data_IF_699555003858
#
_entry.id   IF_699555003858
#
_cell.length_a   1.000
_cell.length_b   1.000
_cell.length_c   1.000
_cell.angle_alpha   90.00
_cell.angle_beta   90.00
_cell.angle_gamma   90.00
#
_symmetry.space_group_name_H-M   'P 1'
#
loop_
_entity.id
_entity.type
_entity.pdbx_description
1 polymer ?
#
# COMPACT_ATOMS: atom_id res chain seq x y z
N UNK A 1 -27.54 -24.26 -42.72
CA UNK A 1 -26.89 -23.52 -41.01
C UNK A 1 -26.13 -22.93 -40.51
N UNK A 2 -24.92 -22.44 -41.16
CA UNK A 2 -24.26 -21.43 -40.57
C UNK A 2 -24.48 -20.68 -40.21
N UNK A 3 -25.61 -19.85 -40.23
CA UNK A 3 -25.92 -18.82 -39.23
C UNK A 3 -26.60 -18.50 -38.10
N UNK A 4 -27.39 -19.49 -37.94
CA UNK A 4 -27.94 -19.67 -36.62
C UNK A 4 -26.64 -19.66 -35.39
N UNK A 5 -25.78 -20.40 -35.54
CA UNK A 5 -24.66 -20.90 -34.51
C UNK A 5 -23.85 -19.52 -34.18
N UNK A 6 -23.69 -18.42 -35.45
CA UNK A 6 -22.82 -17.32 -35.13
C UNK A 6 -23.55 -16.14 -34.33
N UNK A 7 -25.41 -16.24 -34.47
CA UNK A 7 -26.16 -15.84 -33.50
C UNK A 7 -26.10 -15.81 -32.19
N UNK A 8 -26.23 -17.30 -32.07
CA UNK A 8 -25.93 -17.72 -30.28
C UNK A 8 -24.72 -17.28 -29.50
N UNK A 9 -23.53 -17.22 -30.23
CA UNK A 9 -22.27 -17.31 -30.17
C UNK A 9 -22.09 -15.65 -29.96
N UNK A 10 -22.46 -15.13 -30.88
CA UNK A 10 -22.56 -13.39 -30.45
C UNK A 10 -23.05 -13.12 -29.25
N UNK A 11 -24.22 -13.54 -29.34
CA UNK A 11 -25.53 -12.97 -28.54
C UNK A 11 -24.58 -13.43 -26.73
N UNK A 12 -24.27 -14.85 -26.61
CA UNK A 12 -23.12 -15.08 -25.55
C UNK A 12 -21.95 -14.12 -25.45
N UNK A 13 -21.30 -13.41 -26.41
CA UNK A 13 -20.39 -12.98 -25.99
C UNK A 13 -20.92 -11.27 -25.49
N UNK A 14 -21.77 -11.20 -25.91
CA UNK A 14 -22.23 -9.60 -25.71
C UNK A 14 -22.55 -9.66 -24.42
N UNK A 15 -23.28 -10.88 -24.15
CA UNK A 15 -23.68 -10.92 -22.16
C UNK A 15 -22.22 -10.68 -21.36
N UNK A 16 -21.23 -11.94 -21.95
CA UNK A 16 -20.38 -11.67 -21.25
C UNK A 16 -19.50 -10.36 -20.86
N UNK A 17 -19.13 -9.25 -22.48
CA UNK A 17 -19.06 -8.18 -22.42
C UNK A 17 -19.78 -7.57 -21.44
N UNK A 18 -21.20 -7.32 -21.48
CA UNK A 18 -21.76 -6.72 -20.26
C UNK A 18 -21.40 -6.64 -18.75
N UNK A 19 -21.29 -8.29 -18.69
CA UNK A 19 -21.07 -8.66 -17.29
C UNK A 19 -19.68 -8.34 -16.68
N UNK A 20 -18.39 -7.85 -17.58
CA UNK A 20 -17.33 -7.12 -17.62
C UNK A 20 -17.63 -5.66 -17.08
N UNK A 21 -18.44 -4.77 -17.93
CA UNK A 21 -18.78 -3.62 -18.34
C UNK A 21 -19.37 -3.22 -17.09
N UNK A 22 -20.47 -4.20 -16.32
CA UNK A 22 -20.73 -3.79 -15.32
C UNK A 22 -19.98 -3.81 -13.95
N UNK A 23 -19.15 -4.99 -13.81
CA UNK A 23 -18.36 -4.84 -13.35
C UNK A 23 -16.74 -3.54 -12.93
N UNK A 24 -16.90 -3.09 -14.07
CA UNK A 24 -15.82 -2.55 -13.93
C UNK A 24 -16.63 -0.81 -13.59
N UNK A 25 -17.70 -0.65 -13.87
CA UNK A 25 -18.75 0.66 -13.45
C UNK A 25 -18.47 0.40 -11.55
N UNK A 26 -19.04 -0.83 -11.32
CA UNK A 26 -18.70 -1.59 -9.92
C UNK A 26 -17.57 -0.69 -8.92
N UNK A 27 -16.48 -1.50 -9.52
CA UNK A 27 -14.83 -1.75 -9.29
C UNK A 27 -14.80 -0.37 -9.63
N UNK A 28 -15.29 0.61 -10.65
CA UNK A 28 -14.55 2.14 -10.39
C UNK A 28 -15.85 3.36 -9.54
N UNK A 29 -16.46 2.98 -8.74
CA UNK A 29 -17.43 2.91 -8.08
C UNK A 29 -16.63 3.16 -6.59
N UNK A 30 -15.55 1.74 -5.99
CA UNK A 30 -15.31 2.15 -5.00
C UNK A 30 -14.80 3.27 -4.29
N UNK A 31 -13.86 4.12 -5.06
CA UNK A 31 -13.83 5.24 -3.81
C UNK A 31 -14.58 6.74 -3.40
N UNK A 32 -15.99 6.16 -3.78
CA UNK A 32 -17.06 7.32 -3.34
C UNK A 32 -18.41 6.27 -2.43
N UNK A 33 -17.84 4.93 -1.75
CA UNK A 33 -18.61 4.11 -1.26
C UNK A 33 -17.70 3.40 -0.32
N UNK A 34 -18.19 4.22 1.44
CA UNK A 34 -17.93 3.86 2.48
C UNK A 34 -17.98 2.23 2.93
N UNK A 35 -17.05 1.77 3.10
CA UNK A 35 -16.78 0.12 3.76
C UNK A 35 -17.90 -0.02 4.56
N UNK A 36 -18.43 0.85 5.54
CA UNK A 36 -19.61 0.39 6.61
C UNK A 36 -20.86 0.03 5.90
N UNK A 37 -20.90 0.90 4.69
CA UNK A 37 -22.44 0.71 4.08
C UNK A 37 -22.27 -0.57 2.67
N UNK A 38 -21.18 -0.64 2.70
CA UNK A 38 -21.16 -1.59 1.18
C UNK A 38 -20.02 -2.41 1.13
N UNK A 39 -19.60 -2.86 2.04
CA UNK A 39 -18.08 -3.40 2.94
C UNK A 39 -17.73 -4.29 1.49
N UNK A 40 -18.27 -4.92 0.80
CA UNK A 40 -17.84 -5.74 -0.43
C UNK A 40 -17.61 -5.06 -1.44
N UNK A 41 -17.37 -3.70 -1.37
CA UNK A 41 -16.64 -3.07 -2.62
C UNK A 41 -15.21 -2.85 -2.11
N UNK A 42 -14.62 -3.14 -0.87
CA UNK A 42 -12.74 -3.21 -0.80
C UNK A 42 -12.68 -4.28 -1.85
N UNK A 43 -13.28 -5.45 -2.02
CA UNK A 43 -13.31 -6.94 -2.79
C UNK A 43 -12.52 -6.00 -4.82
N UNK A 44 -13.87 -5.09 -4.82
CA UNK A 44 -14.09 -4.97 -6.23
C UNK A 44 -13.05 -3.80 -6.43
N UNK A 45 -12.73 -3.17 -5.65
CA UNK A 45 -11.33 -1.92 -5.45
C UNK A 45 -10.24 -3.36 -5.69
N UNK A 46 -9.66 -4.21 -5.28
CA UNK A 46 -9.08 -5.15 -5.75
C UNK A 46 -8.54 -5.44 -7.02
N UNK A 47 -10.20 -6.15 -7.07
CA UNK A 47 -10.49 -6.54 -8.85
C UNK A 47 -10.09 -5.12 -10.03
N UNK A 48 -9.91 -3.96 -9.27
CA UNK A 48 -9.73 -2.83 -10.90
C UNK A 48 -8.99 -2.92 -12.00
N UNK A 49 -7.54 -3.55 -11.23
CA UNK A 49 -7.23 -3.63 -12.77
C UNK A 49 -7.31 -4.23 -13.41
N UNK A 50 -8.07 -5.29 -13.21
CA UNK A 50 -8.01 -7.06 -14.25
C UNK A 50 -9.31 -6.53 -14.87
N UNK A 51 -10.51 -5.65 -14.08
CA UNK A 51 -11.15 -5.25 -14.85
C UNK A 51 -11.25 -3.64 -16.21
N UNK A 52 -10.09 -3.10 -16.06
CA UNK A 52 -9.33 -2.41 -17.36
C UNK A 52 -9.33 -2.78 -18.10
N UNK A 53 -8.43 -4.08 -17.68
CA UNK A 53 -7.61 -4.56 -19.07
C UNK A 53 -8.75 -5.77 -19.77
N UNK A 54 -9.48 -6.57 -18.82
CA UNK A 54 -10.33 -6.99 -19.46
C UNK A 54 -11.14 -6.37 -20.49
N UNK A 55 -12.02 -4.63 -19.80
CA UNK A 55 -12.65 -4.42 -20.62
C UNK A 55 -11.41 -3.91 -21.95
N UNK A 56 -10.43 -3.37 -21.65
CA UNK A 56 -9.66 -3.13 -23.03
C UNK A 56 -9.79 -4.13 -23.82
N UNK A 57 -9.35 -4.95 -23.56
CA UNK A 57 -9.59 -6.36 -24.43
C UNK A 57 -10.77 -6.63 -25.09
N UNK A 58 -12.03 -6.73 -24.50
CA UNK A 58 -12.98 -6.24 -25.17
C UNK A 58 -13.68 -5.31 -25.97
N UNK A 59 -13.12 -4.20 -25.48
CA UNK A 59 -13.31 -3.16 -26.48
C UNK A 59 -12.17 -3.30 -28.28
N UNK A 60 -11.51 -3.67 -28.03
CA UNK A 60 -10.32 -4.33 -29.05
C UNK A 60 -11.16 -5.48 -29.72
N UNK A 61 -11.54 -6.48 -29.13
CA UNK A 61 -12.29 -7.76 -29.70
C UNK A 61 -13.46 -6.55 -30.66
N UNK A 62 -14.09 -6.00 -30.37
CA UNK A 62 -15.45 -5.32 -31.17
C UNK A 62 -15.29 -4.14 -32.01
N UNK A 63 -14.09 -3.45 -32.16
CA UNK A 63 -13.87 -3.09 -32.93
C UNK A 63 -13.25 -4.02 -33.83
N UNK A 64 -12.42 -4.79 -34.24
CA UNK A 64 -11.74 -5.68 -35.02
C UNK A 64 -12.85 -6.54 -36.17
N UNK A 65 -14.24 -6.72 -34.65
CA UNK A 65 -15.26 -6.70 -35.71
C UNK A 65 -16.09 -6.05 -36.16
N UNK A 66 -15.64 -5.25 -36.40
CA UNK A 66 -16.57 -4.18 -36.66
C UNK A 66 -18.13 -3.48 -35.96
N UNK A 67 -18.28 -4.22 -35.13
CA UNK A 67 -19.79 -4.18 -34.60
C UNK A 67 -19.85 -2.76 -33.80
N UNK A 68 -20.70 -2.04 -33.89
CA UNK A 68 -21.30 -0.88 -33.35
C UNK A 68 -21.11 -0.81 -31.28
N UNK A 69 -21.32 -2.21 -31.38
CA UNK A 69 -20.93 -2.79 -29.72
C UNK A 69 -20.20 -2.26 -28.94
N UNK A 70 -18.78 -1.99 -29.82
CA UNK A 70 -17.59 -1.31 -29.44
C UNK A 70 -17.93 0.26 -28.37
N UNK A 71 -18.98 0.63 -28.51
CA UNK A 71 -19.09 1.93 -27.95
C UNK A 71 -19.78 2.21 -26.71
N UNK A 72 -19.88 0.72 -26.37
CA UNK A 72 -20.44 0.62 -24.63
C UNK A 72 -18.89 0.15 -23.72
N UNK A 73 -17.82 -0.76 -24.43
CA UNK A 73 -16.72 -0.53 -23.35
C UNK A 73 -15.95 0.36 -23.45
N UNK A 74 -16.17 1.46 -24.86
CA UNK A 74 -15.45 2.72 -24.68
C UNK A 74 -16.52 3.44 -23.76
N UNK A 75 -17.41 3.33 -24.05
CA UNK A 75 -18.01 4.58 -22.74
C UNK A 75 -17.81 3.93 -21.38
N UNK A 76 -17.67 2.67 -21.37
CA UNK A 76 -17.30 2.47 -19.45
C UNK A 76 -15.97 2.90 -19.46
N UNK A 77 -15.15 2.44 -20.15
CA UNK A 77 -13.67 2.92 -19.67
C UNK A 77 -13.77 4.08 -19.76
N UNK A 78 -14.02 5.50 -20.27
CA UNK A 78 -14.21 6.86 -20.40
C UNK A 78 -14.88 7.03 -18.84
N UNK A 79 -15.97 6.14 -18.38
CA UNK A 79 -17.14 6.63 -17.14
C UNK A 79 -15.79 6.60 -16.17
N UNK A 80 -14.87 4.98 -16.35
CA UNK A 80 -13.90 4.90 -15.20
C UNK A 80 -12.78 5.37 -15.24
N UNK A 81 -12.43 6.53 -16.31
CA UNK A 81 -10.84 7.14 -16.45
C UNK A 81 -10.80 7.75 -14.99
N UNK A 82 -11.53 8.36 -14.01
CA UNK A 82 -11.13 9.08 -12.75
C UNK A 82 -10.31 8.05 -11.89
N UNK A 83 -10.85 6.76 -12.18
CA UNK A 83 -10.62 5.36 -11.02
C UNK A 83 -9.15 4.68 -11.85
N UNK A 84 -9.33 4.86 -12.95
CA UNK A 84 -7.82 4.36 -14.10
C UNK A 84 -6.76 5.07 -14.00
N UNK A 85 -6.25 6.42 -13.54
CA UNK A 85 -5.63 7.16 -13.22
C UNK A 85 -4.76 6.94 -11.82
N UNK A 86 -5.39 6.69 -10.78
CA UNK A 86 -4.59 5.76 -9.77
C UNK A 86 -4.17 4.05 -9.93
N UNK A 87 -4.66 3.64 -10.73
CA UNK A 87 -4.26 2.50 -10.68
C UNK A 87 -2.73 2.11 -11.58
N UNK A 88 -2.88 2.95 -12.44
CA UNK A 88 -2.12 2.89 -13.53
C UNK A 88 -0.97 4.15 -13.69
N UNK A 89 0.23 4.07 -13.72
CA UNK A 89 1.37 5.13 -13.82
C UNK A 89 2.02 4.87 -15.20
N UNK A 90 2.18 5.38 -16.20
CA UNK A 90 2.76 5.48 -17.32
C UNK A 90 4.12 6.39 -17.40
N UNK A 91 4.77 6.75 -16.40
CA UNK A 91 6.27 7.82 -16.55
C UNK A 91 7.37 6.78 -17.47
N UNK A 92 8.28 6.94 -18.03
CA UNK A 92 8.97 6.17 -18.46
C UNK A 92 10.29 6.01 -17.40
N UNK A 93 10.15 4.67 -17.61
CA UNK A 93 10.89 4.00 -16.04
C UNK A 93 12.77 5.01 -16.62
N UNK A 94 12.84 5.23 -15.31
CA UNK A 94 14.25 6.15 -14.97
C UNK A 94 15.38 5.22 -14.33
N UNK A 95 16.49 5.78 -14.68
CA UNK A 95 17.69 5.03 -13.30
C UNK A 95 17.38 6.56 -12.16
N UNK A 96 17.28 5.29 -11.13
CA UNK A 96 17.25 6.48 -9.96
C UNK A 96 18.67 6.36 -9.44
N UNK A 97 18.81 7.77 -9.45
CA UNK A 97 20.25 8.62 -9.43
C UNK A 97 20.55 8.89 -7.74
N UNK A 98 21.75 8.28 -6.99
CA UNK A 98 21.89 8.04 -5.80
C UNK A 98 22.39 9.36 -4.80
N UNK A 99 22.67 10.60 -6.18
CA UNK A 99 23.55 11.75 -5.62
C UNK A 99 22.39 12.84 -5.62
N UNK A 100 22.22 13.06 -4.41
CA UNK A 100 20.77 14.15 -3.85
C UNK A 100 21.18 15.24 -4.06
N UNK A 101 20.23 16.38 -5.10
CA UNK A 101 20.57 17.87 -4.64
C UNK A 101 20.02 18.51 -3.47
N UNK A 102 20.34 19.69 -3.25
CA UNK A 102 20.41 20.27 -1.84
C UNK A 102 18.64 20.52 -1.50
N UNK A 103 17.70 20.74 -2.29
CA UNK A 103 16.42 20.89 -2.20
C UNK A 103 15.59 20.17 -2.09
N UNK A 104 16.22 18.48 -1.80
CA UNK A 104 15.72 17.54 -2.15
C UNK A 104 15.49 16.99 -0.72
N UNK A 105 14.05 15.82 -0.46
CA UNK A 105 14.16 15.52 0.79
C UNK A 105 13.55 14.07 0.09
N UNK A 106 14.52 13.07 0.32
CA UNK A 106 14.55 11.58 0.39
C UNK A 106 13.71 10.95 1.01
N UNK A 107 12.78 10.50 1.04
CA UNK A 107 11.59 9.55 1.73
C UNK A 107 11.84 8.23 1.68
N UNK A 108 11.95 7.30 2.68
CA UNK A 108 11.72 5.91 2.42
C UNK A 108 10.51 5.23 3.49
N UNK A 109 9.83 4.74 2.84
CA UNK A 109 8.75 3.79 3.67
C UNK A 109 8.88 2.03 3.26
N UNK A 110 9.00 1.45 4.48
CA UNK A 110 9.23 0.11 4.80
C UNK A 110 8.70 -0.34 6.22
N UNK A 111 7.88 -1.55 5.49
CA UNK A 111 7.21 -2.76 6.47
C UNK A 111 7.90 -3.62 6.80
N UNK A 112 8.58 -3.59 7.71
CA UNK A 112 9.59 -4.67 8.08
C UNK A 112 8.97 -6.00 8.40
N UNK A 113 7.83 -6.31 8.55
CA UNK A 113 6.90 -7.63 9.12
C UNK A 113 8.00 -8.30 10.20
N UNK A 114 8.15 -7.63 11.05
CA UNK A 114 9.01 -7.52 12.61
C UNK A 114 10.37 -7.84 12.28
N UNK A 115 11.17 -7.76 11.56
CA UNK A 115 12.49 -8.57 10.66
C UNK A 115 12.27 -10.05 10.35
N UNK A 116 11.04 -10.68 9.84
CA UNK A 116 10.70 -11.95 9.49
C UNK A 116 11.21 -12.30 8.35
N UNK A 117 11.77 -12.94 8.04
CA UNK A 117 12.38 -13.10 6.40
C UNK A 117 10.96 -13.75 5.65
N UNK A 118 11.34 -13.10 4.45
CA UNK A 118 10.38 -13.03 3.03
C UNK A 118 9.78 -14.91 3.69
N UNK A 119 10.60 -15.84 3.34
CA UNK A 119 10.50 -17.27 3.24
C UNK A 119 10.10 -17.77 4.32
N UNK A 120 9.75 -16.74 5.83
CA UNK A 120 9.64 -17.90 6.94
C UNK A 120 8.14 -17.42 7.16
N UNK A 121 7.21 -18.29 7.57
CA UNK A 121 5.78 -18.35 7.87
C UNK A 121 5.68 -17.95 9.46
N UNK A 122 6.50 -18.49 10.65
CA UNK A 122 7.06 -18.52 12.01
C UNK A 122 7.32 -17.70 12.60
N UNK A 123 7.05 -16.60 13.64
CA UNK A 123 7.33 -15.81 14.14
C UNK A 123 8.65 -16.35 15.21
N UNK A 124 10.09 -16.31 14.44
CA UNK A 124 11.43 -16.43 15.16
C UNK A 124 11.75 -15.27 15.48
N UNK A 125 12.58 -15.29 16.54
CA UNK A 125 13.37 -14.51 17.07
C UNK A 125 14.06 -13.39 16.29
N UNK A 126 13.94 -12.04 16.12
CA UNK A 126 14.65 -11.61 15.24
C UNK A 126 16.27 -11.77 15.03
N UNK A 127 16.59 -11.91 14.33
CA UNK A 127 18.09 -12.20 13.72
C UNK A 127 19.05 -11.57 12.78
N UNK A 128 20.29 -10.99 13.61
CA UNK A 128 21.32 -10.13 13.07
C UNK A 128 21.15 -9.92 11.71
N UNK A 129 21.28 -11.24 10.71
CA UNK A 129 21.01 -11.46 9.30
C UNK A 129 20.26 -10.24 8.79
N UNK A 130 18.77 -10.26 9.15
CA UNK A 130 17.73 -9.79 9.00
C UNK A 130 18.06 -8.41 9.25
N UNK A 131 18.28 -8.33 10.22
CA UNK A 131 18.75 -6.49 10.29
C UNK A 131 19.94 -6.05 9.47
N UNK A 132 20.70 -6.84 9.32
CA UNK A 132 21.81 -5.90 8.71
C UNK A 132 20.85 -5.92 7.22
N UNK A 133 20.56 -6.81 6.29
CA UNK A 133 20.25 -6.82 4.99
C UNK A 133 19.33 -5.50 5.23
N UNK A 134 18.51 -5.08 6.00
CA UNK A 134 17.74 -3.75 5.78
C UNK A 134 18.71 -2.74 6.25
N UNK A 135 19.20 -2.87 7.59
CA UNK A 135 20.39 -1.59 7.38
C UNK A 135 21.06 -1.42 6.48
N UNK A 136 21.48 -2.63 5.46
CA UNK A 136 22.67 -2.26 3.99
C UNK A 136 21.73 -1.36 2.61
N UNK A 137 19.94 -2.21 3.03
CA UNK A 137 19.35 -1.37 1.89
C UNK A 137 19.27 0.63 2.45
N UNK A 138 19.31 0.28 3.78
CA UNK A 138 19.25 2.27 4.72
C UNK A 138 20.91 2.42 3.76
N UNK A 139 21.76 2.18 4.44
CA UNK A 139 22.99 2.64 3.58
C UNK A 139 23.39 3.03 2.30
N UNK A 140 22.85 2.02 1.39
CA UNK A 140 22.54 2.09 -0.15
C UNK A 140 21.99 3.25 -0.38
N UNK A 141 20.71 3.35 -0.15
CA UNK A 141 19.54 4.35 -0.47
C UNK A 141 19.78 5.83 0.11
N UNK A 142 20.08 5.61 1.00
CA UNK A 142 20.77 7.09 2.30
C UNK A 142 19.56 8.01 2.10
N UNK A 143 18.32 7.74 2.31
CA UNK A 143 17.12 8.57 3.40
C UNK A 143 17.53 9.39 3.89
N UNK A 144 16.98 10.29 3.78
CA UNK A 144 16.91 11.82 5.29
C UNK A 144 16.13 11.23 6.04
N UNK A 145 14.64 10.65 5.95
CA UNK A 145 13.55 10.34 6.68
C UNK A 145 13.60 8.97 6.34
N UNK A 146 12.91 7.94 7.58
CA UNK A 146 12.51 6.48 7.21
C UNK A 146 11.47 6.38 7.84
N UNK A 147 10.05 6.18 7.28
CA UNK A 147 9.01 5.45 8.18
C UNK A 147 9.11 4.09 7.62
N UNK A 148 9.49 3.79 8.82
CA UNK A 148 8.88 1.69 8.86
C UNK A 148 7.77 1.78 9.99
N UNK A 149 7.28 0.26 9.50
CA UNK A 149 6.04 0.06 10.11
C UNK A 149 6.46 -1.59 10.41
N UNK A 150 5.97 -1.95 11.46
CA UNK A 150 6.10 -3.71 11.96
C UNK A 150 7.80 -3.14 12.44
N UNK A 151 8.26 -2.43 13.06
CA UNK A 151 9.53 -2.18 13.30
C UNK A 151 10.27 -2.71 14.85
N UNK A 152 11.02 -3.56 15.19
CA UNK A 152 11.29 -3.93 16.19
C UNK A 152 12.31 -3.69 17.19
N UNK A 153 12.28 -2.72 18.16
CA UNK A 153 13.52 -2.70 18.93
C UNK A 153 13.43 -3.61 20.13
N UNK A 154 15.17 -3.66 20.18
CA UNK A 154 15.85 -4.84 20.77
C UNK A 154 16.08 -4.17 22.35
N UNK A 155 15.60 -3.75 23.41
CA UNK A 155 16.35 -2.89 24.48
C UNK A 155 17.48 -3.75 25.01
N UNK A 156 17.48 -4.99 25.18
CA UNK A 156 18.62 -5.74 25.79
C UNK A 156 19.15 -6.34 25.07
N UNK A 157 19.29 -6.17 23.57
CA UNK A 157 20.45 -6.40 22.85
C UNK A 157 21.21 -5.26 22.27
N UNK A 158 21.72 -4.17 23.11
CA UNK A 158 22.19 -3.27 22.68
C UNK A 158 22.94 -2.96 21.55
N UNK A 159 24.06 -4.14 21.26
CA UNK A 159 24.70 -3.83 19.85
C UNK A 159 23.75 -4.39 18.58
N UNK A 160 22.78 -5.43 18.74
CA UNK A 160 22.29 -5.53 17.81
C UNK A 160 20.97 -4.94 17.55
N UNK A 161 20.43 -4.13 18.89
CA UNK A 161 18.98 -3.31 18.27
C UNK A 161 19.19 -2.34 16.77
N UNK A 162 18.27 -2.54 16.73
CA UNK A 162 18.37 -1.84 15.05
C UNK A 162 17.98 -0.49 15.04
N UNK A 163 17.10 -0.26 16.20
CA UNK A 163 17.00 1.50 16.68
C UNK A 163 18.33 2.11 17.19
N UNK A 164 18.97 1.32 17.71
CA UNK A 164 20.31 2.13 18.84
C UNK A 164 21.44 2.24 17.22
N UNK A 165 20.93 1.28 16.49
CA UNK A 165 22.07 1.16 15.39
C UNK A 165 22.01 2.30 14.19
N UNK A 166 20.94 2.39 13.91
CA UNK A 166 20.58 3.90 12.97
C UNK A 166 20.63 4.84 13.62
N UNK A 167 20.33 5.05 15.08
CA UNK A 167 20.37 6.20 15.56
C UNK A 167 22.07 6.51 16.25
N UNK A 168 23.33 5.01 16.19
CA UNK A 168 24.73 6.37 16.68
C UNK A 168 25.25 5.40 15.39
N UNK A 169 25.25 4.62 14.96
CA UNK A 169 26.12 4.33 13.30
C UNK A 169 25.90 4.98 11.94
N UNK A 170 24.09 5.44 11.78
CA UNK A 170 23.69 5.71 10.73
C UNK A 170 23.20 7.30 10.68
N UNK A 171 23.35 7.67 11.38
CA UNK A 171 23.55 9.06 11.54
C UNK A 171 21.92 9.78 11.70
N UNK A 172 20.73 8.68 12.18
CA UNK A 172 19.37 8.80 12.06
C UNK A 172 19.22 9.62 13.81
N UNK A 173 19.42 10.96 13.90
CA UNK A 173 20.28 11.10 15.38
C UNK A 173 18.50 11.34 16.24
N UNK A 174 17.70 11.75 15.53
CA UNK A 174 16.22 12.15 16.13
C UNK A 174 15.18 10.81 15.67
N UNK A 175 14.47 10.54 16.09
CA UNK A 175 13.62 9.39 16.05
C UNK A 175 12.04 9.51 17.21
N UNK A 176 10.92 9.10 16.25
CA UNK A 176 9.65 8.91 16.99
C UNK A 176 9.22 7.26 16.71
N UNK A 177 8.77 6.77 17.97
CA UNK A 177 9.02 5.34 18.03
C UNK A 177 7.28 5.55 18.75
N UNK A 178 5.91 4.80 18.08
CA UNK A 178 4.94 4.08 19.53
C UNK A 178 5.78 3.40 19.80
N UNK A 179 6.10 2.69 19.39
CA UNK A 179 6.78 1.05 20.66
C UNK A 179 5.70 0.18 21.61
N UNK A 180 4.54 0.45 20.89
CA UNK A 180 2.94 0.29 21.96
C UNK A 180 3.00 -1.03 22.53
N UNK A 181 3.18 -1.99 21.55
CA UNK A 181 3.48 -3.62 21.74
C UNK A 181 4.50 -4.40 21.88
N UNK A 182 4.43 -5.29 23.29
CA UNK A 182 5.51 -5.96 23.70
C UNK A 182 5.47 -7.52 22.57
N UNK A 183 5.77 -7.29 21.55
CA UNK A 183 5.57 -8.37 20.75
C UNK A 183 6.33 -9.51 21.09
N UNK A 184 7.61 -9.83 22.33
CA UNK A 184 7.80 -10.99 22.86
C UNK A 184 8.69 -9.87 24.42
N UNK A 185 9.11 -11.12 24.93
CA UNK A 185 9.83 -10.05 26.64
C UNK A 185 10.68 -9.70 26.19
N UNK A 186 10.37 -8.38 26.08
CA UNK A 186 11.27 -7.28 26.10
C UNK A 186 11.23 -6.66 24.20
N UNK A 187 10.55 -7.27 23.86
CA UNK A 187 11.03 -6.40 22.34
C UNK A 187 9.74 -6.05 21.76
N UNK A 188 9.64 -4.81 21.53
CA UNK A 188 8.60 -3.75 21.30
C UNK A 188 8.87 -3.63 19.62
N UNK A 189 7.44 -3.26 19.44
CA UNK A 189 7.21 -3.62 17.85
C UNK A 189 5.81 -2.19 17.65
N UNK A 190 6.00 -1.51 16.80
CA UNK A 190 5.49 -0.41 16.22
C UNK A 190 5.37 0.33 15.29
N UNK A 191 4.79 1.44 14.89
CA UNK A 191 5.40 2.25 13.76
C UNK A 191 6.45 3.70 14.16
N UNK A 192 7.43 3.44 13.11
CA UNK A 192 8.61 5.07 13.60
C UNK A 192 9.02 5.70 12.19
N UNK A 193 9.20 7.16 12.97
CA UNK A 193 9.58 7.98 11.82
C UNK A 193 11.81 8.00 12.79
N UNK A 194 12.54 7.70 11.60
CA UNK A 194 13.79 7.84 11.89
C UNK A 194 13.79 9.77 11.14
N UNK A 195 15.09 10.07 11.51
CA UNK A 195 15.53 11.55 10.78
C UNK A 195 16.54 11.95 11.04
N UNK A 196 17.41 12.13 9.73
CA UNK A 196 18.49 13.04 9.80
C UNK A 196 18.56 14.88 10.55
N UNK A 197 17.07 14.95 10.26
CA UNK A 197 16.95 16.34 10.51
C UNK A 197 16.57 16.84 11.75
N UNK A 198 16.70 17.74 12.54
CA UNK A 198 15.90 17.95 14.07
C UNK A 198 14.11 17.71 13.86
N UNK A 199 13.76 17.02 14.94
CA UNK A 199 12.68 16.39 15.64
C UNK A 199 11.95 17.63 16.34
N UNK A 200 11.16 18.93 16.11
CA UNK A 200 10.61 19.94 17.21
C UNK A 200 9.78 19.36 17.72
N UNK A 201 8.73 18.65 17.38
CA UNK A 201 7.60 18.02 17.69
C UNK A 201 7.27 16.45 17.59
N UNK A 202 6.31 15.69 18.15
CA UNK A 202 6.18 14.57 17.93
C UNK A 202 5.40 14.09 18.56
N UNK A 203 4.64 12.67 18.11
CA UNK A 203 3.91 12.03 18.54
C UNK A 203 3.06 10.92 17.94
N UNK A 204 2.12 10.59 18.87
CA UNK A 204 1.16 9.22 18.47
C UNK A 204 -0.03 9.74 17.93
N UNK A 205 -0.76 9.33 16.51
CA UNK A 205 -1.91 9.68 16.75
C UNK A 205 -3.09 8.23 16.99
N UNK A 206 -3.48 8.30 18.05
CA UNK A 206 -4.16 7.02 18.39
C UNK A 206 -5.32 7.00 17.46
N UNK A 207 -5.65 6.07 17.18
CA UNK A 207 -7.52 5.91 16.51
C UNK A 207 -8.43 5.52 17.65
N UNK A 208 -9.59 6.05 17.40
CA UNK A 208 -10.69 6.23 18.59
C UNK A 208 -11.26 4.70 18.66
N UNK A 209 -10.84 3.17 17.56
CA UNK A 209 -11.79 2.34 17.85
C UNK A 209 -11.14 1.34 18.53
N UNK A 210 -11.86 0.97 19.46
CA UNK A 210 -10.61 -0.21 20.86
C UNK A 210 -10.54 -1.48 20.14
N UNK A 211 -11.21 -1.87 18.35
CA UNK A 211 -10.73 -3.02 17.96
C UNK A 211 -9.70 -3.14 16.88
N UNK A 212 -9.27 -1.78 16.68
CA UNK A 212 -7.70 -1.55 16.08
C UNK A 212 -6.53 -2.66 17.27
N UNK A 213 -6.08 -3.71 16.76
CA UNK A 213 -4.92 -4.13 17.48
C UNK A 213 -3.69 -2.80 17.17
N UNK A 214 -3.21 -2.58 18.71
CA UNK A 214 -2.18 -1.59 19.09
C UNK A 214 -1.41 -1.91 18.16
N UNK A 215 -0.70 -2.69 17.37
CA UNK A 215 0.34 -2.72 16.88
C UNK A 215 -0.14 -1.40 15.66
N UNK A 216 -0.74 -0.87 15.18
CA UNK A 216 -1.64 -0.41 14.00
C UNK A 216 -1.55 1.24 14.22
N UNK A 217 -0.84 1.88 14.40
CA UNK A 217 -0.32 3.57 14.63
C UNK A 217 0.14 4.11 13.48
N UNK A 218 -0.06 5.46 13.66
CA UNK A 218 -0.06 6.62 12.84
C UNK A 218 1.04 7.45 13.87
N UNK A 219 2.12 7.75 13.65
CA UNK A 219 3.21 8.58 14.63
C UNK A 219 3.47 9.91 13.38
N UNK A 220 3.76 10.62 14.01
CA UNK A 220 3.95 11.79 13.41
C UNK A 220 5.64 12.88 13.60
N UNK A 221 6.29 13.31 12.97
CA UNK A 221 7.33 14.15 13.50
C UNK A 221 7.66 15.82 12.91
N UNK A 222 7.24 16.21 13.23
CA UNK A 222 7.81 17.82 12.52
C UNK A 222 9.26 18.06 12.76
N UNK A 223 9.91 17.79 11.64
CA UNK A 223 11.42 17.96 11.32
C UNK A 223 11.71 19.28 10.69
N UNK A 224 12.61 20.08 11.02
CA UNK A 224 13.05 21.29 10.06
C UNK A 224 14.31 20.78 9.26
N UNK A 225 14.03 21.62 8.11
CA UNK A 225 15.07 21.11 6.75
C UNK A 225 15.32 22.55 6.51
N UNK A 226 16.41 23.03 6.87
CA UNK A 226 16.48 24.70 6.39
C UNK A 226 15.69 25.73 7.42
N UNK A 227 14.91 26.64 6.70
CA UNK A 227 14.03 27.30 7.33
C UNK A 227 12.81 26.53 7.56
N UNK A 228 12.24 26.02 6.72
CA UNK A 228 10.91 24.99 6.74
C UNK A 228 10.80 23.92 7.80
N UNK A 229 9.47 24.09 7.83
CA UNK A 229 8.52 23.02 8.85
C UNK A 229 8.32 21.83 8.42
N UNK A 230 8.53 20.91 8.20
CA UNK A 230 7.77 19.44 7.41
C UNK A 230 7.30 18.68 8.18
N UNK A 231 6.06 18.41 8.44
CA UNK A 231 5.56 17.08 9.25
C UNK A 231 5.65 15.72 8.31
N UNK A 232 5.80 15.11 8.94
CA UNK A 232 6.31 13.48 8.54
C UNK A 232 5.03 12.67 9.43
N UNK A 233 4.21 11.98 8.26
CA UNK A 233 3.62 10.84 9.07
C UNK A 233 4.24 9.47 8.10
N UNK A 234 4.23 8.52 9.61
CA UNK A 234 4.15 7.18 8.78
C UNK A 234 3.23 6.33 9.47
N UNK A 235 2.50 5.85 8.71
CA UNK A 235 1.09 5.56 8.50
C UNK A 235 1.32 3.81 8.61
N UNK A 236 0.17 3.29 9.50
CA UNK A 236 -0.04 1.63 9.21
C UNK A 236 -1.36 1.03 9.53
N UNK A 237 -2.06 1.36 8.82
CA UNK A 237 -3.16 1.55 9.12
C UNK A 237 -3.88 -0.26 9.10
N UNK A 238 -5.22 -0.61 9.35
CA UNK A 238 -5.55 -2.34 10.20
C UNK A 238 -5.04 -3.35 9.18
N UNK A 239 -3.97 -4.18 9.65
CA UNK A 239 -3.69 -5.20 8.43
C UNK A 239 -4.99 -6.06 8.68
N UNK A 240 -4.70 -7.13 7.36
CA UNK A 240 -6.07 -8.67 7.01
C UNK A 240 -5.20 -9.59 7.82
N UNK A 241 -4.22 -9.28 8.72
CA UNK A 241 -3.60 -10.40 9.51
C UNK A 241 -4.14 -11.93 8.94
N UNK A 242 -3.43 -11.74 7.47
CA UNK A 242 -3.57 -13.19 7.40
C UNK A 242 -2.04 -13.79 7.47
N UNK A 243 -2.36 -15.00 8.36
CA UNK A 243 -1.49 -16.17 8.76
C UNK A 243 -1.59 -16.98 7.46
N UNK A 244 -0.62 -18.48 7.95
CA UNK A 244 -0.57 -19.84 7.18
C UNK A 244 -2.24 -20.12 7.10
N UNK A 245 -3.08 -19.83 8.03
CA UNK A 245 -4.32 -20.64 8.23
C UNK A 245 -5.17 -19.70 7.15
N UNK A 246 -4.92 -18.39 6.93
CA UNK A 246 -5.75 -17.92 5.98
C UNK A 246 -5.37 -18.35 4.32
N UNK A 247 -3.83 -17.97 4.26
CA UNK A 247 -3.63 -18.36 2.89
C UNK A 247 -4.08 -20.16 2.21
N UNK A 248 -3.64 -20.91 3.38
CA UNK A 248 -3.95 -22.57 3.41
C UNK A 248 -5.62 -22.67 2.81
N UNK A 249 -6.37 -21.39 3.14
CA UNK A 249 -7.90 -21.54 3.38
C UNK A 249 -8.21 -20.77 1.49
N UNK A 250 -7.40 -20.07 0.99
CA UNK A 250 -7.48 -19.23 -0.09
C UNK A 250 -6.84 -20.38 -1.44
N UNK A 251 -5.95 -21.49 -0.76
CA UNK A 251 -5.10 -22.73 -1.76
C UNK A 251 -6.23 -23.39 -2.14
N UNK A 252 -6.95 -23.86 -0.81
CA UNK A 252 -7.56 -25.20 -0.64
C UNK A 252 -8.85 -24.98 -0.92
N UNK A 253 -9.44 -23.76 -1.38
CA UNK A 253 -11.14 -23.19 -2.13
C UNK A 253 -11.27 -24.21 -3.31
N UNK A 254 -10.88 -25.77 -3.19
CA UNK A 254 -11.53 -26.75 -4.55
C UNK A 254 -12.05 -27.45 -4.03
N UNK A 255 -11.68 -28.31 -2.69
CA UNK A 255 -11.99 -29.80 -2.46
C UNK A 255 -13.07 -30.50 -1.43
N UNK A 256 -13.72 -29.54 -0.29
CA UNK A 256 -14.20 -30.03 0.59
C UNK A 256 -15.53 -29.28 1.29
N UNK A 257 -16.41 -30.47 2.08
CA UNK A 257 -17.35 -29.52 3.09
C UNK A 257 -17.51 -28.40 4.04
N UNK A 258 -16.13 -28.37 4.76
CA UNK A 258 -15.22 -27.82 5.71
C UNK A 258 -15.02 -26.54 5.26
N UNK A 259 -15.20 -26.20 4.03
CA UNK A 259 -14.69 -24.82 3.08
C UNK A 259 -15.38 -24.14 3.28
N UNK A 260 -17.03 -24.45 3.43
CA UNK A 260 -17.79 -23.58 3.83
C UNK A 260 -18.05 -22.39 4.91
N UNK A 261 -17.68 -23.63 6.28
CA UNK A 261 -17.17 -22.21 7.44
C UNK A 261 -16.07 -21.61 7.53
N UNK A 262 -14.81 -22.23 6.86
CA UNK A 262 -13.42 -21.53 6.55
C UNK A 262 -13.70 -19.89 5.97
N UNK A 263 -14.29 -20.46 4.57
CA UNK A 263 -14.71 -19.17 3.59
C UNK A 263 -15.36 -18.08 4.37
N UNK A 264 -16.64 -18.47 5.11
CA UNK A 264 -17.32 -17.57 5.70
C UNK A 264 -16.47 -16.92 6.69
N UNK A 265 -15.79 -17.50 7.42
CA UNK A 265 -14.96 -17.04 8.74
C UNK A 265 -14.05 -15.66 7.31
N UNK A 266 -13.38 -15.91 6.36
CA UNK A 266 -12.06 -15.46 5.95
C UNK A 266 -12.97 -14.07 5.82
N UNK A 267 -14.12 -14.19 4.79
CA UNK A 267 -14.99 -13.44 4.44
C UNK A 267 -15.90 -12.32 5.58
N UNK A 268 -16.01 -12.98 6.99
CA UNK A 268 -16.43 -12.26 8.24
C UNK A 268 -14.62 -11.58 8.31
N UNK A 269 -13.68 -11.65 8.65
CA UNK A 269 -12.43 -11.11 9.09
C UNK A 269 -11.91 -10.05 7.85
N UNK A 270 -12.40 -9.94 6.81
CA UNK A 270 -12.03 -9.16 5.63
C UNK A 270 -13.17 -7.96 5.88
N UNK A 271 -14.87 -8.65 5.91
CA UNK A 271 -15.21 -7.53 6.10
C UNK A 271 -14.99 -6.63 7.37
N UNK A 272 -14.47 -6.99 8.33
CA UNK A 272 -14.23 -6.39 10.08
C UNK A 272 -13.05 -5.42 9.24
N UNK A 273 -12.08 -5.86 8.49
CA UNK A 273 -11.22 -4.86 8.32
C UNK A 273 -11.31 -4.33 7.43
N UNK A 274 -12.09 -4.32 5.90
CA UNK A 274 -12.70 -3.25 5.39
C UNK A 274 -13.68 -2.13 6.01
N UNK A 275 -14.06 -2.47 6.80
CA UNK A 275 -15.05 -1.65 7.52
C UNK A 275 -14.18 -0.79 8.86
N UNK A 276 -12.83 -1.29 8.89
CA UNK A 276 -12.06 -0.46 9.87
C UNK A 276 -11.52 0.58 8.89
N UNK A 277 -11.03 -0.41 7.80
CA UNK A 277 -10.02 0.86 6.50
C UNK A 277 -10.82 2.02 6.63
N UNK A 278 -12.07 1.81 6.07
CA UNK A 278 -12.82 3.34 6.33
C UNK A 278 -12.78 4.02 7.28
N UNK A 279 -13.14 3.44 8.59
CA UNK A 279 -12.81 4.13 9.39
C UNK A 279 -12.02 4.63 10.36
N UNK A 280 -10.78 4.38 9.61
CA UNK A 280 -9.07 5.14 9.98
C UNK A 280 -9.45 5.77 9.26
N UNK A 281 -9.77 5.40 7.83
CA UNK A 281 -9.25 7.01 6.86
C UNK A 281 -9.92 8.06 6.97
N UNK A 282 -11.24 8.14 7.59
CA UNK A 282 -12.15 9.08 7.81
C UNK A 282 -11.60 9.77 9.08
N UNK A 283 -11.03 9.31 10.02
CA UNK A 283 -9.67 9.77 10.93
C UNK A 283 -8.89 10.11 10.88
N UNK A 284 -8.35 9.66 10.09
CA UNK A 284 -6.70 9.92 9.74
C UNK A 284 -6.75 10.93 8.42
N UNK A 285 -8.10 11.26 7.87
CA UNK A 285 -8.10 12.54 6.96
C UNK A 285 -8.58 13.74 7.72
N UNK A 286 -9.46 13.46 8.83
CA UNK A 286 -9.45 14.81 9.53
C UNK A 286 -8.04 14.85 10.71
N UNK A 287 -6.94 14.27 10.80
CA UNK A 287 -6.05 14.41 11.38
C UNK A 287 -5.05 15.32 10.20
N UNK A 288 -4.91 14.89 9.54
CA UNK A 288 -4.38 15.25 8.19
C UNK A 288 -4.65 16.87 7.69
N UNK A 289 -6.24 17.32 7.46
CA UNK A 289 -6.58 18.44 7.48
C UNK A 289 -6.00 19.19 8.00
N UNK A 290 -5.96 19.16 9.69
CA UNK A 290 -5.86 20.02 10.87
C UNK A 290 -3.80 19.83 11.06
N UNK A 291 -2.85 19.53 10.13
CA UNK A 291 -1.82 19.74 9.93
C UNK A 291 -1.17 21.24 10.13
N UNK A 292 -0.68 21.85 11.11
CA UNK A 292 -0.23 22.64 10.85
C UNK A 292 0.82 23.49 9.76
N UNK A 293 1.90 22.05 9.44
CA UNK A 293 2.50 22.31 8.10
C UNK A 293 2.09 21.70 7.07
N UNK A 294 2.55 21.63 5.80
CA UNK A 294 2.98 21.31 5.07
C UNK A 294 3.21 19.63 5.13
N UNK A 295 2.87 18.37 4.87
CA UNK A 295 3.01 17.40 5.18
C UNK A 295 3.70 16.32 4.45
N UNK A 296 4.33 15.37 4.72
CA UNK A 296 4.78 14.19 3.71
C UNK A 296 4.10 12.69 4.34
N UNK A 297 3.15 12.08 4.21
CA UNK A 297 2.32 11.23 4.03
C UNK A 297 3.28 9.46 3.77
N UNK A 298 4.20 8.85 4.48
CA UNK A 298 4.54 7.75 4.36
C UNK A 298 4.19 6.31 5.00
N UNK A 299 3.97 5.18 4.31
CA UNK A 299 3.40 4.17 5.12
C UNK A 299 2.72 3.07 4.37
N UNK A 300 2.03 2.01 4.82
CA UNK A 300 1.28 0.94 4.61
C UNK A 300 -0.24 1.29 5.11
N UNK A 301 -0.99 1.30 3.97
CA UNK A 301 -2.51 2.02 4.26
C UNK A 301 -2.98 0.01 3.93
N UNK A 302 -2.54 -0.60 3.86
CA UNK A 302 -3.14 -1.69 3.79
C UNK A 302 -4.01 -2.19 2.95
N UNK A 303 -4.52 -0.96 2.11
CA UNK A 303 -5.16 -0.98 0.88
C UNK A 303 -5.01 -0.35 -0.41
N UNK A 304 -5.89 -0.86 -1.52
CA UNK A 304 -5.07 -0.69 -3.11
C UNK A 304 -5.35 0.77 -3.68
N UNK A 305 -5.13 1.64 -4.69
CA UNK A 305 -5.30 2.34 -5.41
C UNK A 305 -6.93 2.17 -5.82
N UNK A 306 -7.44 3.47 -5.71
CA UNK A 306 -9.11 3.17 -6.05
C UNK A 306 -9.96 2.78 -4.88
N UNK A 307 -9.39 2.42 -4.20
CA UNK A 307 -9.77 2.38 -2.67
C UNK A 307 -10.82 3.58 -2.21
N UNK A 308 -11.82 3.59 -1.30
CA UNK A 308 -12.38 4.21 -0.05
C UNK A 308 -10.72 4.94 0.38
N UNK A 309 -10.57 3.84 1.22
CA UNK A 309 -9.47 3.89 1.69
C UNK A 309 -8.32 5.19 1.25
N UNK A 310 -7.64 4.61 0.33
CA UNK A 310 -6.43 5.18 -0.51
C UNK A 310 -7.16 6.80 -1.13
N UNK A 311 -8.31 6.97 -1.76
CA UNK A 311 -8.80 8.26 -2.02
C UNK A 311 -9.21 9.01 -1.08
N UNK A 312 -9.37 8.56 0.24
CA UNK A 312 -9.53 9.49 1.50
C UNK A 312 -8.68 9.93 2.35
N UNK A 313 -7.86 8.79 2.33
CA UNK A 313 -6.24 9.54 3.06
C UNK A 313 -5.31 10.24 2.14
N UNK A 314 -5.40 10.04 0.92
CA UNK A 314 -4.62 11.10 -0.26
C UNK A 314 -5.36 12.49 -0.60
N UNK A 315 -6.74 12.27 -0.42
CA UNK A 315 -7.13 13.92 -0.58
C UNK A 315 -6.81 14.15 -2.33
N UNK A 316 -6.03 15.63 -2.19
CA UNK A 316 -6.09 16.30 -2.88
C UNK A 316 -4.30 15.94 -3.38
N UNK A 317 -3.61 15.29 -2.23
CA UNK A 317 -2.43 14.98 -2.30
C UNK A 317 -1.39 14.47 -3.70
N UNK A 318 -0.36 14.76 -4.02
CA UNK A 318 0.35 13.59 -5.01
C UNK A 318 1.12 12.27 -4.97
N UNK A 319 0.39 11.53 -5.22
CA UNK A 319 1.43 10.27 -5.43
C UNK A 319 2.62 10.08 -5.66
N UNK A 320 3.76 10.06 -5.10
CA UNK A 320 5.48 9.80 -5.79
C UNK A 320 5.57 8.74 -6.57
N UNK A 321 4.59 7.76 -6.73
CA UNK A 321 4.48 6.59 -7.66
C UNK A 321 3.34 7.22 -9.10
N UNK A 322 2.61 7.77 -8.92
CA UNK A 322 1.82 8.44 -9.73
C UNK A 322 2.58 9.41 -10.86
N UNK A 323 3.38 10.21 -9.90
CA UNK A 323 4.14 10.63 -10.69
C UNK A 323 5.61 10.71 -11.31
N UNK A 324 6.18 9.16 -11.04
CA UNK A 324 7.38 8.67 -11.14
C UNK A 324 7.75 7.13 -11.53
N UNK A 325 6.53 6.53 -10.92
CA UNK A 325 6.80 4.93 -11.16
C UNK A 325 5.54 4.60 -12.67
N UNK A 326 5.92 3.25 -13.03
CA UNK A 326 5.60 2.76 -14.50
C UNK A 326 4.74 2.03 -13.61
N UNK A 327 3.48 1.66 -14.80
CA UNK A 327 2.42 0.32 -14.61
C UNK A 327 1.73 0.31 -13.31
N UNK A 328 1.52 -0.80 -12.69
CA UNK A 328 1.20 -0.93 -11.36
C UNK A 328 1.70 -0.58 -10.06
N UNK A 329 2.53 -0.95 -10.18
CA UNK A 329 3.92 -0.90 -8.91
C UNK A 329 3.04 -1.35 -7.50
N UNK A 330 3.31 -2.80 -7.74
CA UNK A 330 2.99 -3.47 -6.49
C UNK A 330 4.39 -3.22 -5.24
N UNK A 331 3.90 -3.17 -4.31
CA UNK A 331 4.75 -3.14 -2.81
C UNK A 331 4.37 -4.04 -2.40
N UNK A 332 3.29 -4.97 -2.70
CA UNK A 332 2.85 -6.48 -1.21
C UNK A 332 3.47 -7.87 -2.39
N UNK A 333 4.06 -8.66 -1.87
CA UNK A 333 4.28 -9.90 -2.11
C UNK A 333 4.32 -11.29 -1.18
N UNK A 334 3.77 -12.28 -1.88
CA UNK A 334 3.82 -13.31 -0.45
C UNK A 334 4.39 -15.00 -1.25
N UNK A 335 5.50 -15.20 -0.28
CA UNK A 335 5.98 -16.43 -0.77
C UNK A 335 4.90 -17.77 -0.78
N UNK A 336 4.01 -17.46 0.31
CA UNK A 336 2.74 -18.27 0.22
C UNK A 336 1.71 -18.14 -0.30
N UNK A 337 1.24 -17.71 -0.70
CA UNK A 337 0.67 -17.96 -1.84
C UNK A 337 1.08 -17.24 -3.62
N UNK A 338 0.81 -18.30 -3.98
CA UNK A 338 1.01 -18.55 -6.18
C UNK A 338 0.33 -17.63 -6.48
N UNK A 339 -0.68 -16.86 -6.12
CA UNK A 339 -1.70 -16.20 -6.78
C UNK A 339 -1.22 -14.55 -6.47
N UNK A 340 -0.47 -14.54 -5.29
CA UNK A 340 -0.11 -13.06 -4.69
C UNK A 340 1.50 -13.17 -5.29
N UNK A 341 1.94 -14.04 -5.40
CA UNK A 341 3.52 -14.21 -6.10
C UNK A 341 4.00 -13.76 -7.40
N UNK A 342 2.08 -14.48 -8.44
CA UNK A 342 2.07 -14.37 -9.51
C UNK A 342 2.12 -13.38 -10.41
N UNK A 343 0.75 -12.56 -9.95
CA UNK A 343 -0.44 -11.50 -9.69
C UNK A 343 0.22 -10.18 -8.51
N UNK A 344 1.13 -9.44 -9.24
CA UNK A 344 1.83 -8.41 -7.98
C UNK A 344 0.79 -7.26 -9.03
N UNK A 345 -0.40 -7.44 -8.11
CA UNK A 345 -0.93 -5.95 -8.25
C UNK A 345 -1.01 -4.86 -7.00
N UNK A 346 -0.64 -5.78 -5.75
CA UNK A 346 -0.70 -5.19 -4.40
C UNK A 346 0.19 -4.20 -4.37
N UNK A 347 -0.30 -3.00 -4.88
CA UNK A 347 0.14 -1.43 -4.02
C UNK A 347 -0.62 -1.15 -3.33
N UNK A 348 0.06 -1.22 -1.68
CA UNK A 348 -0.52 -0.69 -0.53
C UNK A 348 0.32 0.09 0.17
N UNK A 349 1.45 0.35 -0.25
CA UNK A 349 2.10 1.37 0.47
C UNK A 349 2.58 2.46 -0.13
N UNK A 350 2.64 4.02 0.35
CA UNK A 350 2.22 4.68 -0.58
C UNK A 350 3.80 6.10 -0.08
N UNK A 351 3.60 7.23 -0.63
CA UNK A 351 4.68 8.29 -0.33
C UNK A 351 3.43 9.18 -1.00
N UNK A 352 2.70 9.78 0.12
CA UNK A 352 1.76 11.46 -0.46
C UNK A 352 2.51 12.56 -0.02
N UNK A 353 3.00 13.36 -0.94
CA UNK A 353 3.05 14.96 -0.45
C UNK A 353 1.94 15.94 -1.03
N UNK A 354 2.05 17.29 -0.32
CA UNK A 354 1.48 18.31 -1.11
C UNK A 354 1.70 18.62 -2.31
N UNK A 355 0.63 19.53 -3.01
CA UNK A 355 0.65 19.67 -4.17
C UNK A 355 1.65 20.70 -5.13
N UNK A 356 2.23 21.22 -3.97
CA UNK A 356 3.63 22.40 -4.16
C UNK A 356 4.77 21.71 -4.41
N UNK A 357 5.08 20.09 -3.11
CA UNK A 357 6.32 19.59 -4.16
C UNK A 357 6.06 18.67 -5.33
N UNK A 358 7.50 18.39 -5.71
CA UNK A 358 7.21 17.73 -6.83
C UNK A 358 8.47 16.17 -6.37
N UNK A 359 7.90 14.96 -6.66
CA UNK A 359 8.89 13.92 -6.98
C UNK A 359 9.22 13.96 -8.18
N UNK A 360 10.80 13.90 -8.10
CA UNK A 360 11.98 14.29 -8.82
C UNK A 360 12.24 12.57 -8.94
N UNK A 361 12.30 11.62 -8.28
CA UNK A 361 12.60 10.30 -8.49
C UNK A 361 11.93 9.67 -8.09
N UNK A 362 11.51 8.06 -7.85
CA UNK A 362 10.55 7.11 -7.33
C UNK A 362 11.68 5.95 -7.74
N UNK A 363 11.60 5.19 -6.83
CA UNK A 363 11.50 3.36 -6.95
C UNK A 363 11.50 2.27 -5.77
N UNK A 364 10.82 1.41 -6.07
CA UNK A 364 10.65 0.45 -4.93
C UNK A 364 12.22 -0.78 -4.75
N UNK A 365 12.44 -1.21 -3.84
CA UNK A 365 13.53 -2.10 -3.84
C UNK A 365 13.04 -3.29 -2.33
N UNK A 366 14.20 -3.64 -2.09
CA UNK A 366 13.94 -4.86 -0.64
C UNK A 366 13.89 -6.02 -0.91
N UNK A 367 13.52 -6.53 -2.82
CA UNK A 367 12.99 -7.42 -2.75
C UNK A 367 13.51 -8.94 -1.97
N UNK A 368 12.46 -9.95 -1.10
CA UNK A 368 13.14 -10.85 -0.59
C UNK A 368 13.58 -10.45 1.17
N UNK A 369 13.11 -9.45 1.14
CA UNK A 369 14.10 -9.34 2.77
C UNK A 369 13.32 -9.30 3.65
N UNK A 370 11.63 -8.69 3.05
CA UNK A 370 10.28 -8.47 3.75
C UNK A 370 8.97 -9.17 2.62
N UNK A 371 7.89 -9.55 3.33
CA UNK A 371 6.81 -9.27 2.21
C UNK A 371 6.37 -8.15 1.76
N UNK A 372 7.05 -6.57 1.79
CA UNK A 372 6.59 -5.80 1.74
C UNK A 372 8.29 -4.99 0.92
N UNK A 373 8.09 -4.66 -0.55
CA UNK A 373 9.03 -3.66 -0.96
C UNK A 373 9.03 -2.54 -0.08
N UNK A 374 10.33 -1.63 -0.04
CA UNK A 374 10.36 -0.04 0.38
C UNK A 374 9.88 0.55 -1.12
N UNK A 375 9.66 1.62 -0.87
CA UNK A 375 9.21 2.77 -1.58
C UNK A 375 9.89 3.76 -1.02
N UNK A 376 10.70 4.59 -2.17
CA UNK A 376 11.63 5.79 -1.94
C UNK A 376 11.52 6.48 -3.02
N UNK A 377 11.18 8.08 -2.49
CA UNK A 377 11.39 8.47 -3.28
C UNK A 377 11.96 10.43 -2.97
N UNK A 378 12.75 11.06 -3.84
CA UNK A 378 13.20 11.96 -3.77
C UNK A 378 11.90 13.41 -3.85
N UNK A 379 11.93 14.13 -3.35
CA UNK A 379 11.06 14.71 -3.28
C UNK A 379 11.24 16.18 -3.01
N UNK A 380 11.08 17.06 -3.89
CA UNK A 380 12.02 18.41 -3.93
C UNK A 380 10.77 19.54 -3.48
N UNK A 381 11.14 20.09 -2.82
CA UNK A 381 10.42 20.91 -2.05
C UNK A 381 10.73 22.93 -3.09
N UNK A 382 9.59 23.91 -2.56
CA UNK A 382 10.08 25.20 -3.40
C UNK A 382 10.86 25.79 -3.17
#
# INVERSE_FOLDING_TARGET
MKSRSNGIGNILLKLISWLFILALLLCASSPFIHPTYLWFIGFLSLLSPYMFLMVGVILVYWVIKLSRFFIFPLLALLLSAYSFQFNFSFHKPSTFVDKKTDNVLRVMSWNLRHFIPYNESNFRPVNKTQINKVLDEVVRNQPDVICFQEFISLPKQKNDNPLQLLKEQYGYAYLQFDGADIFRSNQFSGTAVFSKFPIVRSGVVPYPHPQADNSEATVFADIIKGSDTIRIYSVHLQSFGFGNREYNILERAQQDKDEMRESKYLLKKMKKTFELHGMQADFLTKVLNASPYPFILAGDLNDVPGSYTYMSVRGDHKDAFLEKGFFLGSTFTSSFSFLLKTIPTLRIDYIFHPNQFTTTQYKRGGAGISDHFYVLADIAMP
#
